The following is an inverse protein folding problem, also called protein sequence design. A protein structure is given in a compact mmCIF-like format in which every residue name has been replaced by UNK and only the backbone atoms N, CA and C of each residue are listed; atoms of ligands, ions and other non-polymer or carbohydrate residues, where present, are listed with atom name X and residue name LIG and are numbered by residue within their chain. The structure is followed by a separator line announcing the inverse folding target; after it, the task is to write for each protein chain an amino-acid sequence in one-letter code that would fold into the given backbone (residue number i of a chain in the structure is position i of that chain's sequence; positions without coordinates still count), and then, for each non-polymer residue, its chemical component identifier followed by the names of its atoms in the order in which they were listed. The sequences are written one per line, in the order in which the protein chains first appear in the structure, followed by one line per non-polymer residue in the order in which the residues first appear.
data_IF_559732729684
#
_entry.id   IF_559732729684
#
_cell.length_a   1.000
_cell.length_b   1.000
_cell.length_c   1.000
_cell.angle_alpha   90.00
_cell.angle_beta   90.00
_cell.angle_gamma   90.00
#
_symmetry.space_group_name_H-M   'P 1'
#
loop_
_entity.id
_entity.type
_entity.pdbx_description
1 polymer ?
#
# COMPACT_ATOMS: atom_id res chain seq x y z
N UNK A 1 4.07 -6.94 28.95
CA UNK A 1 4.99 -6.31 28.31
C UNK A 1 4.51 -6.43 26.69
N UNK A 2 5.64 -7.89 26.39
CA UNK A 2 5.53 -8.19 24.91
C UNK A 2 3.58 -8.95 23.89
N UNK A 3 2.63 -8.69 24.87
CA UNK A 3 1.15 -8.54 24.31
C UNK A 3 0.85 -7.29 23.96
N UNK A 4 1.47 -6.56 24.80
CA UNK A 4 0.99 -4.61 23.92
C UNK A 4 1.67 -4.61 23.34
N UNK A 5 2.98 -4.78 22.85
CA UNK A 5 3.65 -4.67 21.77
C UNK A 5 3.65 -5.18 20.73
N UNK A 6 3.09 -6.57 20.43
CA UNK A 6 2.46 -6.85 19.89
C UNK A 6 1.14 -6.70 19.22
N UNK A 7 0.26 -6.01 19.83
CA UNK A 7 -0.75 -5.49 19.49
C UNK A 7 -1.01 -4.10 19.34
N UNK A 8 0.20 -2.70 19.50
CA UNK A 8 0.80 -1.69 18.92
C UNK A 8 0.99 -2.48 17.89
N UNK A 9 1.89 -3.18 17.21
CA UNK A 9 2.81 -3.79 15.79
C UNK A 9 1.73 -4.31 14.96
N UNK A 10 0.84 -4.75 15.26
CA UNK A 10 -0.54 -4.96 14.54
C UNK A 10 -1.31 -4.10 14.06
N UNK A 11 -1.90 -3.41 14.93
CA UNK A 11 -2.22 -1.68 15.04
C UNK A 11 -1.63 -1.32 13.76
N UNK A 12 -0.30 -0.83 13.98
CA UNK A 12 0.86 0.18 12.79
C UNK A 12 0.70 -0.71 11.63
N UNK A 13 0.98 -2.25 11.45
CA UNK A 13 0.25 -2.94 10.38
C UNK A 13 -0.75 -2.63 9.22
N UNK A 14 -1.96 -2.92 10.42
CA UNK A 14 -3.26 -2.38 9.82
C UNK A 14 -3.44 -1.26 8.94
N UNK A 15 -2.78 -0.36 10.10
CA UNK A 15 -2.87 1.32 9.75
C UNK A 15 -2.15 1.53 7.93
N UNK A 16 -0.83 0.69 8.04
CA UNK A 16 -0.39 0.75 6.59
C UNK A 16 -0.75 -0.30 5.85
N UNK A 17 -1.50 -0.97 5.76
CA UNK A 17 -2.28 -2.37 4.89
C UNK A 17 -3.60 -0.69 3.99
N UNK A 18 -3.75 0.08 5.29
CA UNK A 18 -5.25 1.04 4.64
C UNK A 18 -4.84 2.14 4.10
N UNK A 19 -2.99 2.92 4.26
CA UNK A 19 -2.67 3.30 3.48
C UNK A 19 -2.34 3.00 2.52
N UNK A 20 -1.71 1.62 1.71
CA UNK A 20 -1.05 0.91 0.59
C UNK A 20 -2.49 0.78 0.02
N UNK A 21 -3.70 0.50 0.46
CA UNK A 21 -5.18 0.55 -0.12
C UNK A 21 -5.49 1.63 -0.78
N UNK A 22 -5.61 2.36 -0.20
CA UNK A 22 -5.87 4.31 -0.70
C UNK A 22 -4.69 4.76 -1.27
N UNK A 23 -3.47 4.35 -1.19
CA UNK A 23 -2.57 4.73 -2.39
C UNK A 23 -2.74 3.89 -3.83
N UNK A 24 -3.11 2.54 -3.70
CA UNK A 24 -3.40 1.73 -4.92
C UNK A 24 -5.08 2.60 -5.84
N UNK A 25 -5.71 3.03 -5.01
CA UNK A 25 -7.05 3.94 -5.30
C UNK A 25 -6.43 5.11 -6.11
N UNK A 26 -5.54 5.77 -5.71
CA UNK A 26 -5.56 6.91 -6.11
C UNK A 26 -4.53 6.52 -7.51
N UNK A 27 -3.67 5.89 -7.16
CA UNK A 27 -2.61 5.19 -8.52
C UNK A 27 -3.56 5.04 -9.54
N UNK A 28 -4.57 4.30 -9.48
CA UNK A 28 -6.03 3.95 -10.60
C UNK A 28 -6.54 5.14 -10.65
N UNK A 29 -6.85 5.89 -10.08
CA UNK A 29 -7.30 6.97 -10.38
C UNK A 29 -6.91 8.02 -11.63
N UNK A 30 -5.62 8.65 -11.02
CA UNK A 30 -4.69 9.51 -11.77
C UNK A 30 -4.63 8.28 -13.03
N UNK A 31 -4.27 7.25 -13.06
CA UNK A 31 -4.00 6.75 -14.41
C UNK A 31 -5.39 6.14 -15.49
N UNK A 32 -6.97 6.58 -15.08
CA UNK A 32 -7.57 6.71 -15.47
C UNK A 32 -7.69 8.03 -16.16
N UNK A 33 -7.92 8.62 -15.18
CA UNK A 33 -7.64 10.68 -15.98
C UNK A 33 -6.62 10.84 -16.67
N UNK A 34 -5.24 9.96 -16.69
CA UNK A 34 -4.59 10.29 -17.68
C UNK A 34 -4.94 9.44 -19.16
N UNK A 35 -5.43 8.39 -19.14
CA UNK A 35 -6.33 7.65 -20.44
C UNK A 35 -7.53 8.90 -20.83
N UNK A 36 -8.16 9.31 -20.14
CA UNK A 36 -9.32 9.94 -20.41
C UNK A 36 -8.56 11.38 -21.30
N UNK A 37 -8.18 11.64 -20.46
CA UNK A 37 -6.93 12.99 -20.88
C UNK A 37 -6.04 12.72 -22.77
N UNK A 38 -5.69 11.63 -22.69
CA UNK A 38 -4.78 11.55 -23.97
C UNK A 38 -6.32 11.00 -24.98
N UNK A 39 -6.88 10.25 -24.58
CA UNK A 39 -8.15 10.64 -26.01
C UNK A 39 -9.13 11.84 -26.24
N UNK A 40 -8.87 12.57 -25.19
CA UNK A 40 -8.83 13.91 -25.56
C UNK A 40 -8.44 14.67 -26.10
N UNK A 41 -7.01 14.43 -26.42
CA UNK A 41 -6.16 15.05 -27.10
C UNK A 41 -6.19 14.28 -28.20
N UNK A 42 -6.39 13.10 -28.76
CA UNK A 42 -6.96 12.20 -29.83
C UNK A 42 -7.72 12.79 -30.29
N UNK A 43 -9.46 13.33 -29.97
CA UNK A 43 -10.01 14.01 -30.45
C UNK A 43 -10.07 15.24 -30.89
N UNK A 44 -9.28 16.19 -30.47
CA UNK A 44 -8.31 17.80 -30.64
C UNK A 44 -7.55 17.64 -31.74
N UNK A 45 -6.91 16.43 -31.95
CA UNK A 45 -5.98 15.94 -33.38
C UNK A 45 -7.21 15.92 -34.64
N UNK A 46 -8.12 15.12 -34.21
CA UNK A 46 -8.86 14.81 -35.22
C UNK A 46 -9.20 16.20 -36.13
N UNK A 47 -10.06 17.16 -34.96
CA UNK A 47 -10.53 18.42 -35.23
C UNK A 47 -9.62 19.44 -35.97
N UNK A 48 -8.02 19.04 -35.67
CA UNK A 48 -7.22 20.42 -36.26
C UNK A 48 -6.81 19.24 -37.83
N UNK A 49 -6.82 18.05 -37.98
CA UNK A 49 -7.14 17.54 -39.25
C UNK A 49 -7.80 18.25 -40.31
N UNK A 50 -9.48 17.81 -39.66
CA UNK A 50 -10.18 18.82 -40.21
C UNK A 50 -10.22 20.60 -40.87
N UNK A 51 -9.75 21.12 -39.75
CA UNK A 51 -9.38 22.34 -40.24
C UNK A 51 -8.13 22.58 -41.01
N UNK A 52 -7.44 21.27 -41.85
CA UNK A 52 -6.37 21.35 -42.18
C UNK A 52 -6.67 21.13 -44.15
N UNK A 53 -7.71 20.47 -44.32
CA UNK A 53 -8.46 19.70 -45.34
C UNK A 53 -9.45 21.08 -46.17
N UNK A 54 -10.48 21.68 -45.63
CA UNK A 54 -10.83 22.83 -46.49
C UNK A 54 -10.10 23.59 -47.09
N UNK A 55 -10.88 23.59 -48.10
CA UNK A 55 -10.52 24.61 -49.34
C UNK A 55 -10.60 25.66 -49.38
N UNK A 56 -10.29 26.75 -49.08
CA UNK A 56 -10.92 28.33 -48.82
C UNK A 56 -10.77 29.35 -50.04
N UNK A 57 -11.78 30.08 -50.21
CA UNK A 57 -12.21 30.78 -51.37
C UNK A 57 -12.41 32.17 -50.57
N UNK A 58 -12.71 32.64 -49.52
CA UNK A 58 -12.51 34.14 -48.69
C UNK A 58 -11.11 34.18 -47.92
N UNK A 59 -10.63 35.11 -47.99
CA UNK A 59 -9.46 35.91 -46.34
C UNK A 59 -10.18 35.71 -45.64
N UNK A 60 -11.45 36.14 -44.95
CA UNK A 60 -12.06 36.03 -43.65
C UNK A 60 -11.74 34.67 -43.41
N UNK A 61 -12.45 34.18 -44.12
CA UNK A 61 -12.26 32.34 -43.59
C UNK A 61 -10.68 31.70 -43.56
N UNK A 62 -10.16 32.36 -44.09
CA UNK A 62 -8.60 32.10 -43.71
C UNK A 62 -8.76 32.15 -42.25
N UNK A 63 -8.52 33.37 -42.26
CA UNK A 63 -7.90 33.95 -40.93
C UNK A 63 -8.08 33.22 -39.68
N UNK A 64 -10.30 33.30 -39.87
CA UNK A 64 -10.92 32.61 -38.41
C UNK A 64 -10.57 31.12 -38.21
N UNK A 65 -10.41 30.27 -39.46
CA UNK A 65 -9.78 29.23 -39.22
C UNK A 65 -8.36 29.27 -38.81
N UNK A 66 -7.37 30.04 -38.75
CA UNK A 66 -6.17 29.88 -38.49
C UNK A 66 -6.08 30.34 -36.81
N UNK A 67 -7.68 31.08 -36.61
CA UNK A 67 -7.99 31.15 -34.99
C UNK A 67 -8.45 29.79 -34.05
N UNK A 68 -9.20 29.51 -34.70
CA UNK A 68 -9.96 28.09 -34.40
C UNK A 68 -8.46 27.07 -34.09
N UNK A 69 -7.88 27.22 -35.11
CA UNK A 69 -6.86 26.14 -34.92
C UNK A 69 -5.82 26.65 -34.22
N UNK A 70 -5.56 27.34 -33.49
CA UNK A 70 -4.17 28.33 -32.76
C UNK A 70 -5.26 27.85 -31.37
N UNK A 71 -6.42 27.90 -31.09
CA UNK A 71 -7.11 27.49 -30.29
C UNK A 71 -7.28 25.97 -29.71
N UNK A 72 -6.99 25.30 -30.45
CA UNK A 72 -7.43 23.96 -30.06
C UNK A 72 -5.93 23.29 -29.96
N UNK A 73 -4.76 23.91 -31.01
CA UNK A 73 -3.38 23.92 -30.11
C UNK A 73 -3.12 24.07 -28.95
N UNK A 74 -3.80 25.33 -28.58
CA UNK A 74 -3.45 25.68 -27.12
C UNK A 74 -4.05 24.46 -26.28
N UNK A 75 -5.58 24.49 -26.53
CA UNK A 75 -6.21 23.27 -25.36
C UNK A 75 -5.02 22.12 -25.44
N UNK A 76 -4.26 21.64 -26.64
CA UNK A 76 -3.63 20.39 -26.98
C UNK A 76 -2.76 20.44 -25.49
N UNK A 77 -1.50 21.46 -25.90
CA UNK A 77 -0.51 22.01 -24.97
C UNK A 77 -0.79 22.44 -23.73
N UNK A 78 -2.30 22.92 -22.71
CA UNK A 78 -3.31 22.43 -21.75
C UNK A 78 -2.84 20.99 -21.18
N UNK A 79 -3.26 20.35 -22.34
CA UNK A 79 -3.39 19.09 -21.96
C UNK A 79 -2.38 18.10 -21.65
N UNK A 80 -1.30 18.15 -22.96
CA UNK A 80 0.23 17.48 -22.23
C UNK A 80 0.47 17.51 -21.41
N UNK A 81 0.96 19.44 -20.93
CA UNK A 81 0.95 19.82 -19.67
C UNK A 81 0.36 18.99 -18.24
N UNK A 82 -0.55 18.85 -18.35
CA UNK A 82 -1.44 18.12 -17.20
C UNK A 82 -1.39 16.51 -17.17
N UNK A 83 -1.05 15.94 -18.61
CA UNK A 83 -0.43 13.84 -18.72
C UNK A 83 1.22 14.16 -18.13
N UNK A 84 1.84 15.42 -18.44
CA UNK A 84 3.30 15.29 -17.59
C UNK A 84 3.09 15.50 -16.05
N UNK A 85 2.05 16.66 -15.80
CA UNK A 85 2.36 16.50 -14.49
C UNK A 85 1.67 15.01 -13.95
N UNK A 86 0.46 14.34 -14.38
CA UNK A 86 0.13 13.12 -13.71
C UNK A 86 1.27 12.50 -13.98
N UNK A 87 1.97 12.26 -15.10
CA UNK A 87 3.53 10.92 -15.01
C UNK A 87 4.53 11.28 -13.47
N UNK A 88 4.40 12.89 -13.37
CA UNK A 88 5.57 13.44 -12.36
C UNK A 88 4.73 12.78 -11.21
N UNK A 89 3.30 12.69 -10.98
CA UNK A 89 2.69 12.53 -9.82
C UNK A 89 2.64 10.70 -9.27
N UNK A 90 2.54 10.28 -10.57
CA UNK A 90 2.56 8.85 -10.26
C UNK A 90 4.13 8.24 -10.22
N UNK A 91 4.94 8.91 -10.61
CA UNK A 91 6.24 8.63 -10.15
C UNK A 91 6.52 8.63 -8.60
N UNK A 92 6.34 9.90 -8.25
CA UNK A 92 5.99 10.17 -6.85
C UNK A 92 5.26 8.54 -6.08
N UNK A 93 4.32 8.71 -6.60
CA UNK A 93 3.51 7.04 -5.75
C UNK A 93 4.12 6.10 -5.96
N UNK A 94 4.59 5.68 -6.70
CA UNK A 94 5.44 4.39 -6.98
C UNK A 94 6.62 4.16 -6.04
N UNK A 95 6.99 5.25 -5.77
CA UNK A 95 8.48 5.46 -4.94
C UNK A 95 7.80 5.21 -3.22
N UNK A 96 6.38 5.92 -3.13
CA UNK A 96 5.74 5.59 -1.92
C UNK A 96 5.19 4.37 -1.64
N UNK A 97 4.89 3.56 -3.04
CA UNK A 97 4.55 2.03 -2.47
C UNK A 97 5.88 1.82 -2.37
N UNK A 98 6.86 1.75 -3.03
CA UNK A 98 7.53 0.86 -2.47
C UNK A 98 8.06 1.02 -0.80
N UNK A 99 8.23 1.77 -0.72
CA UNK A 99 8.74 2.17 0.62
C UNK A 99 7.36 1.46 1.59
N UNK A 100 6.17 1.66 1.42
CA UNK A 100 5.17 1.12 2.36
C UNK A 100 5.46 -0.40 1.98
N UNK A 101 5.51 -0.85 0.86
CA UNK A 101 5.42 -2.67 0.80
C UNK A 101 7.14 -3.15 1.88
N UNK A 102 7.85 -2.03 1.58
CA UNK A 102 9.17 -2.58 2.50
C UNK A 102 8.62 -2.41 4.30
N UNK A 103 7.88 -1.12 4.61
CA UNK A 103 7.24 -1.22 5.89
C UNK A 103 6.13 -2.55 6.02
N UNK A 104 5.74 -2.29 5.20
CA UNK A 104 4.61 -3.43 5.71
C UNK A 104 5.06 -4.81 6.01
N UNK A 105 6.20 -5.84 5.08
CA UNK A 105 7.59 -6.63 5.12
C UNK A 105 7.83 -6.58 6.86
N UNK A 106 8.69 -5.45 7.27
CA UNK A 106 9.28 -5.29 8.41
C UNK A 106 8.59 -5.52 9.67
N UNK A 107 6.64 -4.87 9.58
CA UNK A 107 6.01 -5.04 10.09
C UNK A 107 5.27 -6.67 10.42
N UNK A 108 5.09 -6.76 9.61
CA UNK A 108 5.01 -8.47 9.48
C UNK A 108 5.35 -9.76 10.09
N UNK A 109 7.13 -9.52 9.93
CA UNK A 109 8.05 -10.18 10.52
C UNK A 109 8.06 -9.50 11.95
N UNK A 110 8.09 -8.48 12.16
CA UNK A 110 8.03 -7.76 13.94
C UNK A 110 6.74 -9.29 14.32
N UNK A 111 5.44 -9.01 14.08
CA UNK A 111 4.31 -9.53 14.51
C UNK A 111 4.40 -11.11 14.51
N UNK A 112 5.38 -11.67 13.15
CA UNK A 112 5.21 -12.56 13.46
C UNK A 112 6.43 -13.37 15.24
N UNK A 113 7.89 -12.88 14.79
CA UNK A 113 8.73 -12.84 15.91
C UNK A 113 7.89 -12.55 17.13
N UNK A 114 7.24 -11.93 17.49
CA UNK A 114 5.86 -11.37 18.45
C UNK A 114 5.45 -12.72 19.31
N UNK A 115 5.36 -13.17 17.43
CA UNK A 115 3.85 -14.47 17.89
C UNK A 115 4.53 -15.63 18.37
N UNK A 116 5.52 -15.61 17.55
CA UNK A 116 6.39 -17.39 17.75
C UNK A 116 7.27 -16.72 19.97
N UNK A 117 7.39 -16.01 20.04
CA UNK A 117 8.67 -15.70 20.91
C UNK A 117 6.96 -16.00 22.64
N UNK A 118 5.58 -15.57 22.30
CA UNK A 118 4.45 -15.50 22.99
C UNK A 118 4.45 -17.09 23.33
N UNK A 119 4.21 -17.66 22.59
CA UNK A 119 3.94 -19.07 22.21
C UNK A 119 4.90 -20.21 22.95
N UNK A 120 6.45 -19.83 22.76
CA UNK A 120 7.70 -20.03 23.09
C UNK A 120 7.30 -20.06 24.85
N UNK A 121 7.29 -18.78 25.23
CA UNK A 121 6.86 -18.22 26.30
C UNK A 121 6.06 -18.90 27.08
N UNK A 122 4.92 -19.09 26.32
CA UNK A 122 3.66 -20.08 27.25
C UNK A 122 3.87 -21.18 27.13
N UNK A 123 4.86 -22.11 26.40
CA UNK A 123 5.35 -23.34 26.74
C UNK A 123 6.47 -23.79 27.81
N UNK A 124 6.95 -22.46 27.93
CA UNK A 124 7.93 -23.30 29.24
C UNK A 124 7.19 -22.53 30.25
N UNK A 125 6.71 -21.72 30.38
CA UNK A 125 5.73 -21.69 31.73
C UNK A 125 4.88 -22.83 31.36
N UNK A 126 4.20 -24.07 31.06
CA UNK A 126 3.80 -24.92 30.94
C UNK A 126 4.61 -26.02 31.47
N UNK A 127 5.59 -26.01 30.93
CA UNK A 127 6.86 -27.35 31.39
C UNK A 127 7.66 -26.92 32.77
N UNK A 128 7.35 -25.78 33.19
CA UNK A 128 8.15 -25.40 34.51
C UNK A 128 6.48 -25.65 35.80
N UNK A 129 5.41 -25.78 35.37
CA UNK A 129 4.82 -26.12 36.17
C UNK A 129 4.56 -27.68 36.11
N UNK A 130 4.63 -28.25 35.38
CA UNK A 130 4.81 -30.18 35.36
C UNK A 130 5.83 -30.17 35.76
N UNK A 131 6.95 -29.83 36.01
CA UNK A 131 7.78 -29.95 36.68
C UNK A 131 8.39 -29.49 37.92
N UNK A 132 7.58 -28.26 38.47
CA UNK A 132 7.11 -28.30 39.94
C UNK A 132 6.17 -29.70 40.43
N UNK A 133 4.92 -29.62 39.77
CA UNK A 133 4.11 -30.82 39.91
C UNK A 133 4.99 -32.14 40.27
N UNK A 134 5.81 -32.27 39.47
CA UNK A 134 6.45 -33.65 39.26
C UNK A 134 7.32 -33.99 40.43
N UNK A 135 8.07 -32.81 40.87
CA UNK A 135 9.26 -32.45 42.35
C UNK A 135 8.38 -32.49 43.63
N UNK A 136 6.91 -32.25 43.34
CA UNK A 136 6.42 -31.83 44.73
C UNK A 136 5.35 -33.47 44.77
N UNK A 137 5.02 -33.95 44.07
CA UNK A 137 4.64 -35.75 43.80
C UNK A 137 5.59 -36.63 44.37
N UNK A 138 7.11 -36.06 44.29
CA UNK A 138 8.11 -36.85 44.07
C UNK A 138 8.63 -36.76 45.84
N UNK A 139 8.52 -35.52 46.11
CA UNK A 139 8.46 -35.10 47.56
C UNK A 139 7.21 -35.67 48.28
N UNK A 140 6.54 -35.87 47.96
CA UNK A 140 5.26 -36.77 48.92
C UNK A 140 5.52 -38.08 48.63
N UNK A 141 5.85 -38.68 48.14
CA UNK A 141 6.53 -40.24 47.54
C UNK A 141 7.73 -40.40 48.94
N UNK A 142 8.54 -39.46 48.90
CA UNK A 142 9.85 -39.64 49.86
C UNK A 142 9.40 -39.68 50.95
N UNK A 143 8.08 -38.64 51.44
CA UNK A 143 7.62 -38.65 52.61
C UNK A 143 6.54 -39.31 53.91
N UNK A 144 6.44 -40.28 52.54
CA UNK A 144 5.03 -41.35 52.79
C UNK A 144 6.13 -42.60 52.74
N UNK A 145 7.43 -42.94 52.00
CA UNK A 145 7.91 -43.91 51.89
C UNK A 145 8.74 -43.84 53.34
N UNK A 146 9.62 -42.45 53.78
CA UNK A 146 10.45 -42.53 54.95
C UNK A 146 9.04 -42.91 56.38
N UNK A 147 7.73 -42.26 56.47
CA UNK A 147 6.85 -42.66 57.33
C UNK A 147 6.76 -44.47 57.64
N UNK A 148 6.47 -44.75 56.50
CA UNK A 148 6.09 -46.62 56.49
C UNK A 148 7.85 -47.29 57.05
N UNK A 149 9.18 -46.62 56.98
CA UNK A 149 10.06 -47.16 57.40
C UNK A 149 10.43 -46.91 59.05
N UNK A 150 9.57 -46.27 59.57
CA UNK A 150 10.16 -45.76 60.72
C UNK A 150 8.71 -47.13 62.07
N UNK A 151 8.69 -47.85 61.53
CA UNK A 151 8.21 -49.33 62.40
C UNK A 151 9.34 -50.40 62.50
#
# INVERSE_FOLDING_TARGET
MINNLLALTQRRLERTLQAQSKLLSTIKELERQCLNIKKRIEILFVQIKSHEKSEELNRMAFWERQRLKAAVLADIAQFEYQVETIAAELLKHEVLKKQIAARTFTLRNKCEKFQKYLKQQGTARCLKLERQQQNEIEELFVHVGNKINIK
#
